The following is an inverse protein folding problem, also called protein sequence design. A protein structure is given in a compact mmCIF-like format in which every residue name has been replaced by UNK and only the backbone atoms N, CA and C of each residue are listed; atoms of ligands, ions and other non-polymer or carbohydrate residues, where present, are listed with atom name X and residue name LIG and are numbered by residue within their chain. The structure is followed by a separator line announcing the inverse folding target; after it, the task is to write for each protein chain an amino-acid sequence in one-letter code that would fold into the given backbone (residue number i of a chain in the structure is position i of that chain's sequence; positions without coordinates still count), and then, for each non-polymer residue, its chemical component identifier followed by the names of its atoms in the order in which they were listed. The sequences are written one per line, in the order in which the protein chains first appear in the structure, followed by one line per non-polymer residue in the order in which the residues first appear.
data_IF_147816295572
#
_entry.id   IF_147816295572
#
_cell.length_a   1.000
_cell.length_b   1.000
_cell.length_c   1.000
_cell.angle_alpha   90.00
_cell.angle_beta   90.00
_cell.angle_gamma   90.00
#
_symmetry.space_group_name_H-M   'P 1'
#
loop_
_entity.id
_entity.type
_entity.pdbx_description
1 polymer ?
#
# COMPACT_ATOMS: atom_id res chain seq x y z
N UNK A 1 -9.33 -14.98 -38.22
CA UNK A 1 -10.33 -13.86 -37.68
C UNK A 1 -8.77 -12.92 -37.52
N UNK A 2 -8.45 -11.88 -38.60
CA UNK A 2 -7.69 -11.16 -38.19
C UNK A 2 -7.58 -10.60 -36.91
N UNK A 3 -6.40 -9.68 -36.51
CA UNK A 3 -5.84 -9.90 -35.51
C UNK A 3 -6.59 -8.28 -34.91
N UNK A 4 -7.64 -8.36 -33.77
CA UNK A 4 -8.12 -7.06 -33.26
C UNK A 4 -7.24 -6.18 -32.66
N UNK A 5 -7.02 -4.85 -32.91
CA UNK A 5 -6.22 -4.51 -31.19
C UNK A 5 -6.56 -4.91 -30.39
N UNK A 6 -5.59 -5.48 -29.34
CA UNK A 6 -5.47 -5.70 -28.41
C UNK A 6 -6.09 -4.66 -27.11
N UNK A 7 -7.60 -5.17 -26.20
CA UNK A 7 -7.64 -4.08 -25.48
C UNK A 7 -6.80 -4.72 -24.33
N UNK A 8 -5.51 -3.34 -23.53
CA UNK A 8 -5.15 -3.82 -22.77
C UNK A 8 -5.35 -2.13 -21.99
N UNK A 9 -5.51 -2.92 -21.02
CA UNK A 9 -5.74 -1.76 -19.89
C UNK A 9 -5.18 -0.54 -19.52
N UNK A 10 -4.81 0.58 -20.18
CA UNK A 10 -3.91 1.60 -19.62
C UNK A 10 -3.32 1.49 -18.35
N UNK A 11 -4.47 1.46 -17.45
CA UNK A 11 -4.26 1.54 -16.18
C UNK A 11 -4.57 0.50 -15.23
N UNK A 12 -3.59 -0.36 -15.00
CA UNK A 12 -3.99 -1.66 -14.37
C UNK A 12 -4.88 -1.79 -13.36
N UNK A 13 -4.57 -0.49 -12.47
CA UNK A 13 -5.47 -0.22 -11.09
C UNK A 13 -6.14 0.49 -11.29
N UNK A 14 -7.68 0.34 -10.73
CA UNK A 14 -8.86 1.03 -10.50
C UNK A 14 -8.48 2.11 -9.51
N UNK A 15 -9.07 3.21 -9.94
CA UNK A 15 -8.95 5.20 -8.74
C UNK A 15 -9.10 4.16 -7.50
N UNK A 16 -8.91 5.09 -6.15
CA UNK A 16 -9.64 4.79 -5.07
C UNK A 16 -10.85 5.16 -5.43
N UNK A 17 -11.74 3.94 -4.61
CA UNK A 17 -13.25 3.70 -4.63
C UNK A 17 -13.67 4.33 -3.31
N UNK A 18 -13.20 4.60 -2.68
CA UNK A 18 -13.42 4.97 -1.00
C UNK A 18 -12.71 6.61 -0.48
N UNK A 19 -13.52 6.78 0.39
CA UNK A 19 -12.90 8.05 1.40
C UNK A 19 -11.36 7.03 2.42
N UNK A 20 -10.73 7.82 3.04
CA UNK A 20 -9.65 7.44 3.65
C UNK A 20 -10.73 6.55 4.57
N UNK A 21 -9.28 4.96 5.09
CA UNK A 21 -10.81 4.55 6.90
C UNK A 21 -10.71 5.87 7.66
N UNK A 22 -11.96 5.41 8.19
CA UNK A 22 -12.34 5.74 9.44
C UNK A 22 -13.23 5.60 10.35
N UNK A 23 -13.52 5.80 11.84
CA UNK A 23 -13.93 4.76 12.33
C UNK A 23 -14.01 3.68 12.77
N UNK A 24 -14.83 2.37 12.95
CA UNK A 24 -15.20 1.20 13.09
C UNK A 24 -14.01 0.55 12.28
N UNK A 25 -13.97 1.32 10.30
CA UNK A 25 -13.58 0.65 9.66
C UNK A 25 -11.83 0.87 9.53
N UNK A 26 -11.59 1.93 10.27
CA UNK A 26 -9.93 2.36 10.57
C UNK A 26 -9.38 1.45 12.00
N UNK A 27 -10.46 1.31 12.32
CA UNK A 27 -10.46 0.59 13.94
C UNK A 27 -9.86 -0.76 13.63
N UNK A 28 -10.49 -1.65 12.77
CA UNK A 28 -10.31 -3.40 11.88
C UNK A 28 -9.11 -3.31 11.09
N UNK A 29 -9.01 -2.19 10.39
CA UNK A 29 -7.92 -2.17 9.48
C UNK A 29 -6.48 -1.94 10.40
N UNK A 30 -6.24 -1.08 11.41
CA UNK A 30 -5.44 -0.81 12.48
C UNK A 30 -5.41 -2.08 13.13
N UNK A 31 -5.85 -2.86 13.47
CA UNK A 31 -5.65 -4.57 14.16
C UNK A 31 -5.18 -5.00 13.34
N UNK A 32 -5.26 -5.25 12.08
CA UNK A 32 -4.32 -6.32 10.94
C UNK A 32 -3.24 -5.56 10.52
N UNK A 33 -3.34 -4.55 10.47
CA UNK A 33 -1.90 -3.92 9.91
C UNK A 33 -0.62 -3.90 11.40
N UNK A 34 -1.21 -3.44 12.34
CA UNK A 34 -0.48 -3.74 13.38
C UNK A 34 -0.23 -5.48 13.55
N UNK A 35 -0.80 -6.49 13.88
CA UNK A 35 -0.80 -7.44 13.79
C UNK A 35 0.38 -8.12 12.95
N UNK A 36 0.10 -7.36 11.32
CA UNK A 36 1.67 -7.81 10.92
C UNK A 36 2.70 -6.99 11.14
N UNK A 37 2.65 -6.15 11.18
CA UNK A 37 3.76 -5.33 12.03
C UNK A 37 4.65 -6.28 13.12
N UNK A 38 3.74 -6.98 13.93
CA UNK A 38 4.40 -7.49 14.97
C UNK A 38 4.93 -9.26 14.75
N UNK A 39 5.12 -9.33 13.12
CA UNK A 39 5.33 -10.44 12.54
C UNK A 39 6.74 -10.27 11.70
N UNK A 40 7.24 -9.06 11.56
CA UNK A 40 7.80 -8.51 10.82
C UNK A 40 8.85 -9.16 11.46
N UNK A 41 10.13 -9.94 10.20
CA UNK A 41 11.84 -10.53 10.74
C UNK A 41 12.57 -9.15 11.00
N UNK A 42 12.67 -8.85 12.39
CA UNK A 42 13.60 -7.49 12.66
C UNK A 42 14.77 -7.56 12.70
N UNK A 43 15.57 -8.53 12.07
CA UNK A 43 17.16 -8.93 11.77
C UNK A 43 17.71 -8.54 13.04
N UNK A 44 17.38 -8.93 14.24
CA UNK A 44 17.61 -8.14 15.81
C UNK A 44 17.68 -7.09 15.84
N UNK A 45 16.82 -6.31 15.09
CA UNK A 45 17.14 -4.73 15.99
C UNK A 45 15.64 -4.79 16.81
N UNK A 46 15.68 -3.59 17.88
CA UNK A 46 14.65 -2.86 18.08
C UNK A 46 13.60 -2.07 18.05
N UNK A 47 12.33 -2.29 17.36
CA UNK A 47 11.66 -1.79 16.58
C UNK A 47 10.79 -1.34 17.63
N UNK A 48 10.44 -1.20 19.36
CA UNK A 48 9.71 -0.52 19.81
C UNK A 48 8.26 -0.88 19.60
N UNK A 49 7.28 0.45 19.94
CA UNK A 49 6.24 0.65 20.11
C UNK A 49 5.60 1.37 18.70
N UNK A 50 5.19 0.80 17.86
CA UNK A 50 4.24 1.11 16.59
C UNK A 50 3.33 2.36 17.24
N UNK A 51 3.36 3.20 16.65
CA UNK A 51 3.01 4.67 16.95
C UNK A 51 1.32 4.84 16.20
N UNK A 52 0.73 6.24 15.43
CA UNK A 52 -0.19 6.40 14.75
C UNK A 52 0.09 6.16 13.72
N UNK A 53 -1.41 5.42 12.89
CA UNK A 53 -0.89 4.67 11.54
C UNK A 53 -1.86 5.76 10.36
N UNK A 54 -1.00 6.20 9.42
CA UNK A 54 -1.11 6.80 8.74
C UNK A 54 -1.53 6.08 7.52
N UNK A 55 -2.48 6.42 6.72
CA UNK A 55 -3.39 5.93 6.00
C UNK A 55 -3.02 6.55 4.82
N UNK A 56 -3.22 5.84 3.30
CA UNK A 56 -3.25 6.30 1.96
C UNK A 56 -4.37 6.01 1.15
N UNK A 57 -4.77 6.61 0.08
CA UNK A 57 -5.60 6.17 -0.45
C UNK A 57 -5.58 4.82 -1.10
N UNK A 58 -6.50 3.99 -1.19
CA UNK A 58 -6.70 3.09 -1.92
C UNK A 58 -6.13 2.51 -3.48
N UNK A 59 -5.66 1.02 -3.50
CA UNK A 59 -5.65 0.76 -5.05
C UNK A 59 -6.58 -0.67 -5.27
N UNK A 60 -7.14 -0.65 -6.07
CA UNK A 60 -7.71 -2.21 -6.29
C UNK A 60 -6.92 -2.82 -7.72
N UNK A 61 -6.17 -4.14 -7.39
CA UNK A 61 -5.81 -4.67 -9.01
C UNK A 61 -6.50 -6.22 -8.59
N UNK A 62 -6.80 -6.42 -9.64
CA UNK A 62 -6.81 -8.26 -9.79
C UNK A 62 -8.25 -8.63 -8.35
N UNK A 63 -9.00 -7.81 -8.28
CA UNK A 63 -10.12 -8.25 -7.68
C UNK A 63 -9.92 -7.51 -5.78
N UNK A 64 -8.68 -7.40 -5.68
CA UNK A 64 -8.38 -7.06 -4.56
C UNK A 64 -8.18 -5.75 -3.98
N UNK A 65 -8.74 -4.83 -2.97
CA UNK A 65 -8.40 -3.56 -2.73
C UNK A 65 -7.15 -3.73 -1.97
N UNK A 66 -6.03 -2.51 -1.56
CA UNK A 66 -4.73 -2.31 -0.94
C UNK A 66 -5.16 -0.99 -0.45
N UNK A 67 -5.12 -0.86 0.94
CA UNK A 67 -4.79 0.20 1.83
C UNK A 67 -3.36 0.13 2.18
N UNK A 68 -2.26 1.40 1.87
CA UNK A 68 -1.70 1.12 2.01
C UNK A 68 -1.45 2.22 3.28
N UNK A 69 0.06 1.82 4.43
CA UNK A 69 0.06 2.68 5.66
C UNK A 69 0.99 2.52 6.10
N UNK A 70 1.37 3.69 7.11
CA UNK A 70 2.79 3.78 7.54
C UNK A 70 2.69 4.37 9.23
N UNK A 71 3.86 4.08 9.86
CA UNK A 71 3.45 3.99 11.46
C UNK A 71 5.10 4.49 11.71
N UNK A 72 5.51 5.77 12.43
CA UNK A 72 6.65 5.84 12.92
C UNK A 72 6.86 5.03 14.83
N UNK A 73 7.86 4.39 14.28
CA UNK A 73 7.83 3.07 16.09
C UNK A 73 8.94 4.32 16.77
N UNK A 74 8.52 3.89 18.17
CA UNK A 74 9.15 5.08 19.42
C UNK A 74 10.86 4.83 19.62
N UNK A 75 11.26 3.79 18.70
CA UNK A 75 12.93 3.82 18.19
C UNK A 75 13.11 4.32 17.26
N UNK A 76 12.46 5.25 16.75
CA UNK A 76 12.78 6.05 14.87
C UNK A 76 12.54 4.86 14.05
N UNK A 77 12.22 3.95 13.86
CA UNK A 77 12.07 3.72 12.64
C UNK A 77 10.78 3.75 12.41
N UNK A 78 10.35 3.35 10.57
CA UNK A 78 9.25 3.77 9.98
C UNK A 78 8.50 2.03 9.60
N UNK A 79 7.44 1.84 10.13
CA UNK A 79 6.57 0.51 9.54
C UNK A 79 6.22 0.84 8.43
N UNK A 80 5.98 0.13 7.79
CA UNK A 80 5.53 0.36 5.97
C UNK A 80 4.63 -1.01 5.58
N UNK A 81 3.53 -0.70 4.86
CA UNK A 81 2.72 -1.87 4.55
C UNK A 81 1.84 -1.59 3.92
N UNK A 82 0.52 -2.34 3.99
CA UNK A 82 -0.27 -2.43 3.77
C UNK A 82 -1.46 -3.57 4.26
N UNK A 83 -3.18 -3.28 4.11
CA UNK A 83 -3.87 -3.85 4.31
C UNK A 83 -4.51 -4.09 3.01
N UNK A 84 -5.07 -5.27 3.04
CA UNK A 84 -5.79 -6.00 1.94
C UNK A 84 -7.11 -6.86 2.03
N UNK A 85 -7.81 -6.77 0.81
CA UNK A 85 -8.96 -7.41 1.44
C UNK A 85 -10.10 -7.34 -0.25
N UNK A 86 -10.64 -8.52 -0.32
CA UNK A 86 -11.91 -8.43 -1.32
C UNK A 86 -13.12 -7.65 -0.98
N UNK A 87 -13.57 -6.33 -1.76
CA UNK A 87 -14.61 -5.46 -1.64
C UNK A 87 -15.82 -6.14 -1.60
N UNK A 88 -17.02 -5.72 -1.07
CA UNK A 88 -17.95 -6.31 -0.64
C UNK A 88 -18.82 -6.06 -2.39
N UNK A 89 -19.73 -6.83 -2.37
CA UNK A 89 -20.31 -6.69 -3.89
C UNK A 89 -22.06 -6.35 -2.93
N UNK A 90 -22.20 -5.21 -3.38
CA UNK A 90 -23.97 -4.76 -2.96
C UNK A 90 -23.91 -4.91 -1.69
N UNK A 91 -22.81 -3.59 -0.57
CA UNK A 91 -23.39 -3.54 0.52
C UNK A 91 -23.13 -4.41 1.76
N UNK A 92 -22.33 -5.48 1.39
CA UNK A 92 -21.93 -6.52 2.37
C UNK A 92 -20.43 -5.89 3.41
N UNK A 93 -19.92 -7.12 3.80
CA UNK A 93 -18.67 -6.47 5.10
C UNK A 93 -17.49 -6.82 3.86
N UNK A 94 -16.44 -6.18 3.70
CA UNK A 94 -15.21 -6.97 3.30
C UNK A 94 -14.60 -8.31 3.74
N UNK A 95 -13.96 -8.79 2.98
CA UNK A 95 -13.67 -10.07 3.54
C UNK A 95 -12.86 -10.20 3.01
N UNK A 96 -11.76 -11.71 3.23
CA UNK A 96 -10.40 -12.01 3.21
C UNK A 96 -9.44 -11.00 3.46
N UNK A 97 -9.39 -10.18 4.65
CA UNK A 97 -8.67 -9.33 5.29
C UNK A 97 -6.79 -9.97 5.53
N UNK A 98 -6.16 -9.72 4.54
CA UNK A 98 -4.97 -9.76 4.90
C UNK A 98 -3.87 -8.55 5.12
N UNK A 99 -2.68 -8.51 5.56
CA UNK A 99 -1.59 -7.77 5.46
C UNK A 99 -0.45 -7.81 6.17
N UNK A 100 0.29 -6.88 4.88
CA UNK A 100 1.73 -7.31 4.94
C UNK A 100 2.21 -5.79 5.31
N UNK A 101 3.79 -5.98 5.97
CA UNK A 101 4.33 -4.88 6.30
C UNK A 101 6.23 -5.19 6.64
N UNK A 102 6.71 -4.20 6.54
CA UNK A 102 8.07 -4.27 6.97
C UNK A 102 8.50 -3.16 7.07
N UNK A 103 9.56 -2.82 7.99
CA UNK A 103 10.41 -1.27 8.78
C UNK A 103 11.42 -0.96 7.51
N UNK A 104 11.46 -0.07 8.08
CA UNK A 104 12.93 0.71 7.09
C UNK A 104 13.38 1.83 8.46
N UNK A 105 14.58 2.43 8.43
CA UNK A 105 15.35 3.08 9.14
C UNK A 105 15.67 4.67 8.24
N UNK A 106 15.11 4.44 6.84
CA UNK A 106 15.85 5.47 5.96
C UNK A 106 14.06 6.05 6.27
N UNK A 107 14.22 7.30 6.68
CA UNK A 107 13.26 7.85 6.91
C UNK A 107 13.38 9.95 6.46
N UNK A 108 12.11 10.26 5.93
CA UNK A 108 12.17 11.70 5.67
C UNK A 108 12.87 12.88 6.54
N UNK A 109 12.90 12.98 7.55
CA UNK A 109 13.64 13.52 8.63
C UNK A 109 15.16 13.01 9.01
N UNK A 110 15.57 12.47 8.28
CA UNK A 110 16.80 12.04 8.32
C UNK A 110 17.63 11.82 7.09
N UNK A 111 16.69 12.09 6.10
CA UNK A 111 16.58 13.21 4.46
C UNK A 111 16.24 14.24 3.90
N UNK A 112 16.56 15.31 4.28
CA UNK A 112 16.37 16.70 4.20
C UNK A 112 16.42 16.79 2.58
N UNK A 113 17.42 16.69 1.96
CA UNK A 113 16.91 16.81 0.25
C UNK A 113 15.78 16.26 -0.52
N UNK A 114 15.56 15.16 0.20
CA UNK A 114 14.47 14.67 -0.35
C UNK A 114 13.43 15.42 -0.76
N UNK A 115 12.45 15.14 -1.95
CA UNK A 115 11.23 15.32 -2.22
C UNK A 115 10.06 15.11 -2.29
N UNK A 116 10.02 13.57 -2.40
CA UNK A 116 9.15 12.31 -1.63
C UNK A 116 9.13 11.61 -1.22
N UNK A 117 8.42 10.87 -0.41
CA UNK A 117 8.66 10.16 0.28
C UNK A 117 7.95 8.94 -0.34
N UNK A 118 8.53 7.80 -0.19
CA UNK A 118 7.78 7.01 -1.12
C UNK A 118 8.10 5.17 -0.71
N UNK A 119 7.20 4.38 -0.30
CA UNK A 119 7.06 3.19 -0.36
C UNK A 119 6.41 2.64 -1.54
N UNK A 120 7.22 1.24 -1.55
CA UNK A 120 6.44 0.15 -2.42
C UNK A 120 6.25 -1.25 -1.98
N UNK A 121 5.63 -2.02 -2.62
CA UNK A 121 5.30 -3.41 -2.21
C UNK A 121 4.66 -4.24 -3.58
N UNK A 122 5.37 -5.34 -3.39
CA UNK A 122 5.21 -5.82 -4.90
C UNK A 122 3.66 -7.11 -4.37
N UNK A 123 3.06 -6.69 -4.84
CA UNK A 123 1.60 -6.93 -4.74
C UNK A 123 0.92 -8.23 -5.75
N UNK A 124 1.53 -8.81 -7.14
CA UNK A 124 1.76 -9.67 -8.04
C UNK A 124 2.31 -9.35 -9.01
N UNK A 125 1.74 -10.24 -9.96
CA UNK A 125 2.33 -10.78 -11.25
C UNK A 125 1.74 -10.50 -12.15
N UNK A 126 1.49 -9.61 -13.26
CA UNK A 126 1.24 -9.82 -14.62
C UNK A 126 1.97 -11.03 -15.40
N UNK A 127 0.84 -11.60 -16.31
CA UNK A 127 1.39 -12.65 -17.09
C UNK A 127 1.02 -11.95 -17.88
N UNK A 128 2.17 -11.53 -19.53
CA UNK A 128 2.22 -11.44 -20.98
C UNK A 128 2.14 -12.12 -21.98
N UNK A 129 2.16 -12.06 -23.28
CA UNK A 129 2.16 -13.12 -24.39
C UNK A 129 4.12 -13.57 -23.78
N UNK A 130 4.32 -14.65 -25.05
CA UNK A 130 5.87 -15.06 -24.78
C UNK A 130 6.43 -15.14 -24.52
N UNK A 131 5.58 -16.17 -22.62
CA UNK A 131 6.52 -16.10 -21.34
C UNK A 131 6.66 -14.64 -20.81
N UNK A 132 6.47 -13.30 -20.69
CA UNK A 132 6.74 -12.24 -20.98
C UNK A 132 5.68 -11.85 -19.34
N UNK A 133 6.21 -11.65 -18.23
CA UNK A 133 5.57 -11.03 -16.83
C UNK A 133 6.32 -9.94 -16.49
N UNK A 134 5.61 -9.05 -15.90
CA UNK A 134 5.66 -8.01 -15.15
C UNK A 134 5.53 -8.09 -13.66
N UNK A 135 6.02 -7.45 -12.48
CA UNK A 135 5.48 -7.47 -11.26
C UNK A 135 4.39 -6.14 -11.11
N UNK A 136 3.42 -6.58 -10.32
CA UNK A 136 2.45 -5.36 -10.09
C UNK A 136 2.65 -4.84 -9.10
N UNK A 137 3.18 -3.67 -8.41
CA UNK A 137 3.37 -2.82 -7.42
C UNK A 137 2.94 -1.78 -6.68
N UNK A 138 2.47 -2.05 -5.77
CA UNK A 138 1.70 -0.48 -5.52
C UNK A 138 2.71 0.00 -4.61
N UNK A 139 2.74 1.38 -5.29
CA UNK A 139 2.92 2.61 -4.91
C UNK A 139 2.37 3.49 -3.88
N UNK A 140 2.73 4.34 -2.93
CA UNK A 140 2.58 4.83 -2.11
C UNK A 140 3.22 6.29 -1.46
N UNK A 141 2.67 7.02 -0.79
CA UNK A 141 3.85 8.28 -0.15
C UNK A 141 3.21 9.43 -0.42
N UNK A 142 4.17 10.98 -0.19
CA UNK A 142 3.21 12.07 -0.02
C UNK A 142 5.31 12.62 -0.73
N UNK A 143 4.74 14.17 -0.86
CA UNK A 143 5.58 15.24 -1.20
C UNK A 143 6.16 15.98 -0.20
N UNK A 144 7.02 15.79 0.22
CA UNK A 144 8.13 16.95 1.17
C UNK A 144 8.28 17.93 0.93
N UNK A 145 7.81 18.76 -0.36
CA UNK A 145 7.77 20.03 -0.80
C UNK A 145 6.51 20.58 -1.06
N UNK A 146 6.26 21.79 -0.80
CA UNK A 146 5.47 22.52 -0.75
C UNK A 146 4.75 22.76 -1.69
N UNK A 147 3.53 21.90 -2.53
CA UNK A 147 3.25 22.66 -3.51
C UNK A 147 3.11 21.58 -4.76
N UNK A 148 4.16 20.84 -4.09
CA UNK A 148 4.22 19.15 -5.10
C UNK A 148 2.79 18.74 -5.72
N UNK A 149 2.79 18.65 -7.00
CA UNK A 149 1.68 18.11 -7.75
C UNK A 149 1.57 16.75 -8.08
N UNK A 150 0.57 16.12 -7.45
CA UNK A 150 0.14 14.56 -7.72
C UNK A 150 0.03 14.31 -9.47
N UNK A 151 1.08 14.25 -10.53
CA UNK A 151 0.56 13.48 -10.89
C UNK A 151 0.01 12.15 -11.51
N UNK A 152 -1.47 11.79 -11.31
CA UNK A 152 -1.82 10.49 -11.58
C UNK A 152 -2.06 10.53 -12.92
N UNK A 153 -1.24 9.42 -13.86
CA UNK A 153 -1.52 9.07 -15.06
C UNK A 153 -2.78 8.46 -15.54
#
# INVERSE_FOLDING_TARGET
MPPTDRFVTAFAAEPPQDELPYGRWADRLRVEFLAACLRIDDEGEDLGQAGDVTWYPDRTWGGRTYVPATARTSTGYELYGHVSFVAAVEGGDPTDLDASADFTAEVAEQNPDWKLDLCEDVIGTWRGENGKSAQMTLVWGRPLVRGGKLVTA
#
